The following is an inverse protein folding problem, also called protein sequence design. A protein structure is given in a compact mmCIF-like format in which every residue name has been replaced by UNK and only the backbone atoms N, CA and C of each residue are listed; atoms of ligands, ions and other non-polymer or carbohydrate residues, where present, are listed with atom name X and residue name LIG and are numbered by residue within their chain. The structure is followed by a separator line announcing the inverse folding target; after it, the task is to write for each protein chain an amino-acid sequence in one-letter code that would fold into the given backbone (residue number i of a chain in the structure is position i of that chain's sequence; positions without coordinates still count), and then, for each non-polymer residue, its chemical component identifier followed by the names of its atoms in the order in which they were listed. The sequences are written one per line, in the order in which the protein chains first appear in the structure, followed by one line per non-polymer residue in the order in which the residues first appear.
data_IF_998794838856
#
_entry.id   IF_998794838856
#
_cell.length_a   1.000
_cell.length_b   1.000
_cell.length_c   1.000
_cell.angle_alpha   90.00
_cell.angle_beta   90.00
_cell.angle_gamma   90.00
#
_symmetry.space_group_name_H-M   'P 1'
#
loop_
_entity.id
_entity.type
_entity.pdbx_description
1 polymer ?
#
# COMPACT_ATOMS: atom_id res chain seq x y z
N UNK A 1 -2.20 -15.67 -9.46
CA UNK A 1 -3.07 -14.91 -8.38
C UNK A 1 -2.25 -15.56 -6.65
N UNK A 2 -1.90 -15.33 -6.27
CA UNK A 2 -1.38 -15.14 -4.49
C UNK A 2 -2.46 -14.85 -3.92
N UNK A 3 -3.31 -15.87 -3.35
CA UNK A 3 -4.46 -15.65 -2.28
C UNK A 3 -3.50 -14.64 -0.70
N UNK A 4 -4.92 -14.49 0.12
CA UNK A 4 -4.10 -13.99 1.46
C UNK A 4 -3.54 -14.83 2.12
N UNK A 5 -3.26 -14.86 3.20
CA UNK A 5 -2.48 -14.95 3.96
C UNK A 5 -3.76 -14.69 5.37
N UNK A 6 -4.27 -15.89 6.32
CA UNK A 6 -5.42 -15.11 7.22
C UNK A 6 -5.45 -15.26 8.34
N UNK A 7 -3.68 -15.40 8.60
CA UNK A 7 -3.16 -14.95 10.35
C UNK A 7 -2.95 -13.84 9.92
N UNK A 8 -2.08 -13.11 9.01
CA UNK A 8 -1.64 -12.37 8.36
C UNK A 8 -2.26 -11.07 8.36
N UNK A 9 -3.17 -11.36 7.64
CA UNK A 9 -4.30 -10.25 7.44
C UNK A 9 -5.43 -9.32 8.87
N UNK A 10 -4.82 -10.12 10.38
CA UNK A 10 -5.71 -9.52 11.68
C UNK A 10 -5.61 -8.11 11.57
N UNK A 11 -6.52 -7.46 12.79
CA UNK A 11 -6.17 -5.83 12.91
C UNK A 11 -4.64 -6.03 13.57
N UNK A 12 -4.76 -6.64 14.10
CA UNK A 12 -3.38 -6.50 15.62
C UNK A 12 -1.89 -6.38 14.34
N UNK A 13 -1.52 -6.70 13.04
CA UNK A 13 -1.08 -6.93 12.32
C UNK A 13 -0.74 -6.12 11.07
N UNK A 14 -1.88 -6.10 10.91
CA UNK A 14 -2.05 -4.82 9.83
C UNK A 14 -1.93 -3.23 10.33
N UNK A 15 -2.76 -2.92 11.38
CA UNK A 15 -3.47 -1.34 12.10
C UNK A 15 -1.91 -1.03 12.43
N UNK A 16 -0.58 -1.08 12.82
CA UNK A 16 0.28 -0.92 12.64
C UNK A 16 0.95 -0.15 11.32
N UNK A 17 0.63 -1.01 10.16
CA UNK A 17 1.05 -0.52 8.60
C UNK A 17 0.38 0.68 8.44
N UNK A 18 -1.12 0.36 8.59
CA UNK A 18 -1.81 1.20 8.50
C UNK A 18 -1.81 3.21 9.47
N UNK A 19 -1.44 2.88 10.65
CA UNK A 19 -0.97 3.69 11.29
C UNK A 19 0.46 4.34 10.75
N UNK A 20 1.65 3.64 10.75
CA UNK A 20 2.74 4.16 9.88
C UNK A 20 2.34 5.37 8.43
N UNK A 21 1.26 4.85 7.72
CA UNK A 21 0.68 5.48 6.21
C UNK A 21 -0.06 6.59 6.91
N UNK A 22 -0.90 6.59 8.25
CA UNK A 22 -1.32 7.64 8.23
C UNK A 22 -0.74 8.83 8.88
N UNK A 23 0.63 8.56 9.50
CA UNK A 23 1.30 9.63 9.85
C UNK A 23 2.68 10.14 8.26
N UNK A 24 2.86 8.82 7.61
CA UNK A 24 3.23 9.35 6.41
C UNK A 24 2.78 10.00 5.15
N UNK A 25 1.82 9.76 5.12
CA UNK A 25 0.65 10.64 4.43
C UNK A 25 0.19 12.03 4.59
N UNK A 26 0.70 12.23 6.32
CA UNK A 26 0.83 13.66 6.62
C UNK A 26 1.82 14.84 6.06
N UNK A 27 2.82 13.94 6.39
CA UNK A 27 4.39 14.17 5.79
C UNK A 27 4.36 14.65 4.09
N UNK A 28 3.82 13.57 3.36
CA UNK A 28 3.98 13.77 2.11
C UNK A 28 3.04 15.01 1.66
N UNK A 29 2.08 15.28 2.49
CA UNK A 29 1.20 16.54 1.61
C UNK A 29 1.58 17.49 2.34
N UNK A 30 2.02 17.97 3.41
CA UNK A 30 3.05 18.60 3.84
C UNK A 30 4.22 19.35 2.94
N UNK A 31 4.68 18.18 2.83
CA UNK A 31 5.83 17.99 1.86
C UNK A 31 5.87 18.78 0.41
N UNK A 32 4.27 18.60 -0.20
CA UNK A 32 4.05 18.98 -1.66
C UNK A 32 2.93 20.31 -1.48
N UNK A 33 2.44 20.94 -0.39
CA UNK A 33 1.74 22.08 0.02
C UNK A 33 3.31 23.30 -0.05
N UNK A 34 4.13 22.64 0.99
CA UNK A 34 5.26 23.44 0.93
C UNK A 34 6.74 23.62 -0.03
N UNK A 35 6.45 22.80 -1.31
CA UNK A 35 7.43 22.62 -2.37
C UNK A 35 8.91 22.59 -2.01
N UNK A 36 8.52 22.07 -0.71
CA UNK A 36 9.97 21.62 -0.43
C UNK A 36 10.96 20.70 -0.80
N UNK A 37 10.68 19.93 -1.93
CA UNK A 37 11.77 19.00 -2.19
C UNK A 37 11.27 17.70 -1.64
N UNK A 38 11.25 17.19 -0.41
CA UNK A 38 11.08 16.03 0.30
C UNK A 38 9.82 15.10 -0.10
N UNK A 39 9.23 15.42 -1.15
CA UNK A 39 8.22 14.83 -1.65
C UNK A 39 8.23 13.60 -1.85
N UNK A 40 9.16 13.52 -2.59
CA UNK A 40 9.82 11.99 -3.13
C UNK A 40 10.25 11.03 -3.15
N UNK A 41 11.04 11.94 -1.71
CA UNK A 41 11.92 10.50 -0.67
C UNK A 41 10.64 10.30 -0.21
N UNK A 42 9.59 10.82 0.62
CA UNK A 42 8.65 10.78 1.65
C UNK A 42 7.71 9.43 0.47
N UNK A 43 7.18 10.01 -0.44
CA UNK A 43 6.74 8.84 -1.22
C UNK A 43 6.90 7.42 -1.52
N UNK A 44 8.70 7.15 -1.93
CA UNK A 44 9.44 5.87 -1.72
C UNK A 44 9.54 5.62 -0.64
N UNK A 45 9.58 6.38 0.38
CA UNK A 45 9.10 5.07 1.92
C UNK A 45 7.70 4.65 2.04
N UNK A 46 6.91 5.57 1.32
CA UNK A 46 5.18 5.49 1.14
C UNK A 46 5.08 4.12 0.10
N UNK A 47 5.62 4.27 -0.91
CA UNK A 47 5.54 2.79 -2.05
C UNK A 47 6.09 1.66 -1.16
N UNK A 48 7.45 1.54 0.13
CA UNK A 48 7.65 0.76 0.03
C UNK A 48 7.05 0.06 1.49
N UNK A 49 6.09 0.88 2.70
CA UNK A 49 5.58 0.32 2.96
C UNK A 49 3.79 -0.18 2.32
N UNK A 50 3.72 0.06 1.23
CA UNK A 50 2.80 -0.60 0.99
C UNK A 50 3.26 -1.73 0.05
N UNK A 51 4.31 -1.68 -0.47
CA UNK A 51 4.60 -2.69 -0.74
C UNK A 51 4.85 -3.85 0.02
N UNK A 52 5.33 -3.86 1.67
CA UNK A 52 5.01 -4.37 2.85
C UNK A 52 4.07 -4.72 3.15
N UNK A 53 2.93 -4.09 3.18
CA UNK A 53 1.57 -4.31 3.18
C UNK A 53 0.89 -5.50 2.45
N UNK A 54 1.04 -5.41 1.39
CA UNK A 54 0.77 -6.70 0.41
C UNK A 54 1.64 -7.49 0.47
N UNK A 55 3.08 -8.01 0.34
CA UNK A 55 3.87 -8.88 1.19
C UNK A 55 3.32 -9.68 2.52
N UNK A 56 2.93 -8.58 3.34
CA UNK A 56 2.69 -9.53 4.98
C UNK A 56 1.34 -9.98 4.59
N UNK A 57 0.59 -9.35 4.09
CA UNK A 57 -0.75 -10.44 3.86
C UNK A 57 -1.43 -11.03 2.51
N UNK A 58 -0.36 -11.26 1.73
CA UNK A 58 -0.56 -12.25 1.15
C UNK A 58 -0.27 -13.80 1.74
N UNK A 59 0.06 -14.47 0.82
CA UNK A 59 0.56 -16.08 1.57
C UNK A 59 1.51 -16.52 0.15
N UNK A 60 2.28 -15.96 0.17
CA UNK A 60 3.62 -16.06 -0.16
C UNK A 60 5.23 -16.02 0.98
N UNK A 61 6.42 -16.54 0.27
CA UNK A 61 7.52 -16.43 1.12
C UNK A 61 8.45 -15.67 0.86
N UNK A 62 7.69 -14.91 -0.25
CA UNK A 62 8.54 -13.52 -1.37
C UNK A 62 8.58 -12.59 -0.25
N UNK A 63 10.01 -11.91 -0.57
CA UNK A 63 10.19 -10.36 0.63
C UNK A 63 10.00 -9.44 -0.58
N UNK A 64 9.59 -9.44 -1.77
CA UNK A 64 9.52 -8.55 -2.67
C UNK A 64 8.30 -8.87 -3.49
N UNK A 65 7.39 -7.47 -4.09
CA UNK A 65 6.42 -7.96 -5.16
C UNK A 65 6.64 -7.89 -6.40
N UNK A 66 6.22 -9.09 -6.85
CA UNK A 66 6.15 -10.10 -8.32
C UNK A 66 5.25 -9.14 -9.05
N UNK A 67 5.68 -7.80 -9.93
CA UNK A 67 5.16 -6.96 -10.63
C UNK A 67 3.95 -7.99 -11.77
N UNK A 68 4.63 -9.08 -11.81
CA UNK A 68 3.91 -10.10 -12.98
C UNK A 68 2.75 -11.06 -12.42
N UNK A 69 2.64 -10.69 -11.05
CA UNK A 69 1.61 -11.93 -10.10
C UNK A 69 0.53 -11.29 -9.67
N UNK A 70 -0.46 -11.10 -10.03
CA UNK A 70 -1.87 -11.03 -9.03
C UNK A 70 -1.71 -11.34 -7.83
N UNK A 71 -2.42 -10.51 -7.14
CA UNK A 71 -2.14 -10.40 -5.39
C UNK A 71 -3.99 -10.22 -5.06
N UNK A 72 -4.33 -11.57 -4.53
CA UNK A 72 -6.05 -11.34 -3.86
C UNK A 72 -6.19 -10.20 -2.68
N UNK A 73 -5.16 -9.64 -2.26
CA UNK A 73 -5.30 -8.43 -1.36
C UNK A 73 -5.19 -7.07 -1.88
N UNK A 74 -5.04 -7.39 -3.26
CA UNK A 74 -4.42 -5.78 -4.20
C UNK A 74 -6.12 -5.41 -4.57
N UNK A 75 -6.31 -4.55 -4.53
CA UNK A 75 -7.67 -3.50 -5.20
C UNK A 75 -7.48 -3.74 -6.83
N UNK A 76 -8.82 -3.15 -7.51
CA UNK A 76 -8.77 -3.43 -8.94
C UNK A 76 -7.73 -2.43 -9.07
N UNK A 77 -6.87 -3.36 -10.67
CA UNK A 77 -5.86 -2.77 -11.20
C UNK A 77 -4.59 -1.94 -10.02
N UNK A 78 -4.91 -2.65 -9.07
CA UNK A 78 -3.92 -2.02 -8.02
C UNK A 78 -2.46 -2.01 -8.46
N UNK A 79 -2.03 -3.36 -9.18
CA UNK A 79 -0.46 -2.99 -9.62
C UNK A 79 -0.48 -2.45 -10.63
N UNK A 80 -0.92 -1.97 -11.66
CA UNK A 80 -0.70 -1.17 -12.73
C UNK A 80 -0.89 0.06 -12.15
N UNK A 81 -1.59 0.69 -11.09
CA UNK A 81 -1.69 1.99 -10.13
C UNK A 81 -0.01 2.06 -9.51
N UNK A 82 0.60 1.14 -8.80
CA UNK A 82 1.22 0.65 -7.91
C UNK A 82 2.65 1.37 -8.99
N UNK A 83 2.78 0.87 -10.07
CA UNK A 83 3.84 0.69 -11.13
C UNK A 83 3.84 1.96 -11.42
N UNK A 84 2.83 2.43 -12.05
CA UNK A 84 3.07 4.21 -12.14
C UNK A 84 3.41 5.18 -10.82
N UNK A 85 3.21 5.03 -9.95
CA UNK A 85 3.23 5.36 -8.71
C UNK A 85 4.89 5.29 -8.75
N UNK A 86 5.47 4.16 -8.68
CA UNK A 86 6.85 3.82 -8.66
C UNK A 86 7.55 4.78 -9.55
N UNK A 87 7.43 4.99 -11.18
CA UNK A 87 7.63 5.74 -12.17
C UNK A 87 7.71 7.23 -11.88
N UNK A 88 6.88 7.66 -10.76
CA UNK A 88 6.65 9.30 -10.53
C UNK A 88 6.52 9.26 -9.09
N UNK A 89 7.00 9.03 -8.45
CA UNK A 89 7.03 8.99 -6.83
C UNK A 89 7.22 10.36 -6.53
N UNK A 90 7.70 11.95 -7.20
CA UNK A 90 7.68 12.88 -6.60
C UNK A 90 6.19 13.64 -7.41
N UNK A 91 4.89 13.44 -7.95
CA UNK A 91 3.92 14.22 -8.49
C UNK A 91 2.45 14.25 -7.62
N UNK A 92 1.95 14.87 -7.02
CA UNK A 92 0.82 14.89 -6.32
C UNK A 92 -0.18 14.21 -6.33
N UNK A 93 -0.96 13.98 -7.17
CA UNK A 93 -1.53 12.92 -8.34
C UNK A 93 -0.82 11.22 -7.71
N UNK A 94 0.50 11.05 -7.83
CA UNK A 94 0.64 9.52 -7.37
C UNK A 94 0.53 9.58 -5.86
N UNK A 95 0.64 10.65 -4.73
CA UNK A 95 0.65 10.71 -3.61
C UNK A 95 -1.36 10.37 -3.19
N UNK A 96 -2.01 11.26 -4.21
CA UNK A 96 -3.29 10.52 -4.38
C UNK A 96 -3.83 8.93 -4.49
N UNK A 97 -2.97 8.79 -5.78
CA UNK A 97 -3.70 7.58 -5.69
C UNK A 97 -2.75 6.51 -4.82
N UNK A 98 -1.53 6.62 -4.42
CA UNK A 98 -1.20 5.74 -3.44
C UNK A 98 -1.89 5.98 -2.20
N UNK A 99 -2.69 6.88 -1.63
CA UNK A 99 -3.52 6.93 -0.91
C UNK A 99 -4.75 6.25 -1.00
N UNK A 100 -5.23 6.63 -1.74
CA UNK A 100 -6.50 5.43 -2.48
C UNK A 100 -6.07 4.20 -2.56
N UNK A 101 -5.25 3.60 -2.94
CA UNK A 101 -4.88 2.15 -3.08
C UNK A 101 -4.92 1.53 -1.08
N UNK A 102 -4.16 2.17 -0.31
CA UNK A 102 -3.97 2.51 1.00
C UNK A 102 -5.69 2.14 1.57
N UNK A 103 -6.18 2.74 1.05
CA UNK A 103 -7.99 2.67 1.55
C UNK A 103 -9.05 1.60 1.51
N UNK A 104 -8.57 1.00 -0.27
CA UNK A 104 -8.87 0.75 -0.55
C UNK A 104 -8.47 -1.23 -0.30
N UNK A 105 -6.89 -1.01 0.03
CA UNK A 105 -6.79 -2.71 0.62
C UNK A 105 -7.38 -2.48 1.90
N UNK A 106 -7.28 -1.41 2.37
CA UNK A 106 -7.57 -1.56 4.02
C UNK A 106 -8.97 -2.22 3.71
N UNK A 107 -10.15 -1.38 2.84
CA UNK A 107 -11.62 -2.03 2.93
C UNK A 107 -11.32 -3.76 2.67
N UNK A 108 -10.88 -4.05 1.46
CA UNK A 108 -10.41 -5.61 1.14
C UNK A 108 -9.89 -6.27 1.95
N UNK A 109 -9.09 -6.04 2.71
CA UNK A 109 -8.58 -6.77 4.06
C UNK A 109 -9.46 -7.19 4.76
N UNK A 110 -10.69 -6.03 5.65
CA UNK A 110 -11.85 -6.04 6.39
C UNK A 110 -12.56 -6.75 5.75
N UNK A 111 -13.17 -7.38 4.34
CA UNK A 111 -14.18 -8.02 3.46
C UNK A 111 -13.58 -9.59 3.51
N UNK A 112 -12.10 -9.43 3.00
CA UNK A 112 -11.84 -11.06 3.04
C UNK A 112 -11.73 -11.67 4.82
N UNK A 113 -11.29 -11.22 6.07
CA UNK A 113 -11.70 -11.07 6.96
C UNK A 113 -13.00 -12.16 7.21
N UNK A 114 -14.35 -11.58 6.89
CA UNK A 114 -16.01 -11.82 7.19
C UNK A 114 -15.94 -12.57 6.63
N UNK A 115 -15.16 -12.97 4.95
CA UNK A 115 -15.59 -13.98 4.09
C UNK A 115 -14.98 -15.43 5.03
N UNK A 116 -14.29 -15.14 5.79
CA UNK A 116 -13.58 -16.34 6.19
C UNK A 116 -14.36 -16.99 7.11
N UNK A 117 -15.10 -16.44 8.32
CA UNK A 117 -15.85 -16.49 9.56
C UNK A 117 -17.39 -17.49 8.85
#
# INVERSE_FOLDING_TARGET
MIPFNPNTIQKEVVDPLFADWEQLSKQIHEAHDERNGQASDLMLKGIHLYEQLIITTSDQENTEINQNEDYEVLPINGMERLSFIKARPGQYACYRQLDELFKETKKKLARLRVKKN
#
